data_IF_073529023467
#
_entry.id   IF_073529023467
#
_cell.length_a   1.000
_cell.length_b   1.000
_cell.length_c   1.000
_cell.angle_alpha   90.00
_cell.angle_beta   90.00
_cell.angle_gamma   90.00
#
_symmetry.space_group_name_H-M   'P 1'
#
loop_
_entity.id
_entity.type
_entity.pdbx_description
1 polymer ?
#
# COMPACT_ATOMS: atom_id res chain seq x y z
N UNK A 1 2.52 -14.28 -4.74
CA UNK A 1 1.19 -13.99 -4.72
C UNK A 1 0.80 -12.51 -4.80
N UNK A 2 -0.62 -12.52 -4.98
CA UNK A 2 -1.18 -11.31 -5.22
C UNK A 2 -1.19 -10.36 -4.22
N UNK A 3 -1.01 -8.82 -3.87
CA UNK A 3 -1.14 -8.00 -2.61
C UNK A 3 -2.08 -6.82 -3.39
N UNK A 4 -2.95 -6.05 -2.85
CA UNK A 4 -4.11 -5.11 -3.14
C UNK A 4 -3.24 -4.48 -1.66
N UNK A 5 -2.97 -3.11 -1.91
CA UNK A 5 -2.93 -2.15 -0.46
C UNK A 5 -3.79 -1.13 -1.10
N UNK A 6 -4.21 -0.08 0.10
CA UNK A 6 -5.07 0.76 0.30
C UNK A 6 -4.26 1.65 0.77
N UNK A 7 -3.92 2.85 0.37
CA UNK A 7 -2.79 3.80 0.63
C UNK A 7 -4.03 5.04 1.06
N UNK A 8 -3.89 5.36 1.99
CA UNK A 8 -4.55 6.62 2.85
C UNK A 8 -4.36 7.90 2.04
N UNK A 9 -4.56 9.07 1.68
CA UNK A 9 -4.13 10.32 0.64
C UNK A 9 -2.58 10.45 1.71
N UNK A 10 -3.08 11.12 2.93
CA UNK A 10 -2.13 11.15 3.97
C UNK A 10 -0.94 10.87 3.62
N UNK A 11 -0.83 9.43 3.30
CA UNK A 11 -0.06 8.96 3.04
C UNK A 11 0.89 8.35 1.90
N UNK A 12 0.39 8.47 0.92
CA UNK A 12 1.00 8.27 -0.23
C UNK A 12 2.81 8.70 -0.67
N UNK A 13 3.09 9.93 -0.25
CA UNK A 13 4.36 10.31 -0.46
C UNK A 13 5.63 9.19 0.27
N UNK A 14 5.01 9.27 1.67
CA UNK A 14 5.89 7.53 2.55
C UNK A 14 5.60 6.46 2.08
N UNK A 15 4.78 6.30 1.55
CA UNK A 15 4.45 4.82 0.96
C UNK A 15 5.38 4.53 -0.55
N UNK A 16 4.86 5.88 -1.18
CA UNK A 16 5.53 5.89 -2.56
C UNK A 16 7.42 5.98 -2.18
N UNK A 17 7.83 6.20 -1.33
CA UNK A 17 9.21 6.02 -0.72
C UNK A 17 9.51 4.62 -0.39
N UNK A 18 8.17 4.18 0.35
CA UNK A 18 8.71 2.36 1.07
C UNK A 18 8.40 1.95 -0.48
N UNK A 19 7.46 2.27 -1.38
CA UNK A 19 8.02 1.05 -3.03
C UNK A 19 9.16 1.59 -3.67
N UNK A 20 9.56 2.71 -3.62
CA UNK A 20 10.86 2.51 -4.15
C UNK A 20 12.17 2.04 -2.96
N UNK A 21 11.95 1.85 -1.63
CA UNK A 21 12.68 1.39 -0.97
C UNK A 21 12.49 -0.36 -1.00
N UNK A 22 11.70 -1.12 -1.85
CA UNK A 22 11.19 -2.14 -1.26
C UNK A 22 10.88 -3.20 -3.06
N UNK A 23 11.10 -2.17 -4.18
CA UNK A 23 10.81 -2.82 -5.37
C UNK A 23 12.08 -2.45 -6.60
N UNK A 24 12.15 -1.88 -7.48
CA UNK A 24 12.83 -2.00 -8.63
C UNK A 24 14.22 -0.51 -8.64
N UNK A 25 13.16 0.47 -8.17
CA UNK A 25 13.92 1.79 -8.88
C UNK A 25 13.22 3.26 -8.17
N UNK A 26 13.33 4.13 -8.92
CA UNK A 26 12.87 5.49 -8.70
C UNK A 26 11.33 5.32 -9.53
N UNK A 27 11.24 4.74 -10.37
CA UNK A 27 9.61 4.36 -10.68
C UNK A 27 8.91 4.58 -10.08
N UNK A 28 8.79 3.38 -9.04
CA UNK A 28 8.41 3.37 -7.78
C UNK A 28 7.52 4.08 -7.31
N UNK A 29 7.82 5.11 -7.44
CA UNK A 29 7.53 6.94 -6.25
C UNK A 29 6.38 7.32 -7.31
N UNK A 30 6.02 6.03 -8.20
CA UNK A 30 4.65 6.38 -8.80
C UNK A 30 3.62 5.54 -8.71
N UNK A 31 4.18 4.44 -7.63
CA UNK A 31 3.21 3.42 -7.10
C UNK A 31 2.00 3.52 -6.70
N UNK A 32 1.66 4.68 -5.75
CA UNK A 32 0.44 5.20 -5.49
C UNK A 32 0.21 6.52 -6.14
N UNK A 33 -1.28 6.77 -6.66
CA UNK A 33 -1.68 8.13 -7.30
C UNK A 33 -2.18 8.71 -6.58
N UNK A 34 -3.06 9.75 -7.81
CA UNK A 34 -4.30 10.30 -7.38
C UNK A 34 -5.36 9.31 -6.41
N UNK A 35 -5.90 9.77 -5.06
CA UNK A 35 -6.73 9.21 -4.55
C UNK A 35 -7.72 8.54 -5.69
N UNK A 36 -8.66 7.55 -5.99
CA UNK A 36 -9.58 6.76 -7.10
C UNK A 36 -10.39 6.64 -5.61
N UNK A 37 -10.48 5.99 -4.70
CA UNK A 37 -11.07 5.33 -3.71
C UNK A 37 -11.63 5.78 -2.51
N UNK A 38 -12.14 5.17 -2.01
CA UNK A 38 -13.13 5.95 -1.25
C UNK A 38 -13.64 4.88 0.17
N UNK A 39 -13.72 5.40 1.81
CA UNK A 39 -14.51 4.49 2.57
C UNK A 39 -16.03 4.95 2.62
N UNK A 40 -16.46 4.34 3.65
CA UNK A 40 -17.82 4.67 4.00
C UNK A 40 -17.65 5.96 4.76
N UNK A 41 -17.01 7.11 5.04
CA UNK A 41 -16.57 8.11 5.80
C UNK A 41 -16.50 8.96 4.80
N UNK A 42 -16.00 8.87 3.53
CA UNK A 42 -15.63 9.88 2.40
C UNK A 42 -14.00 9.70 2.40
N UNK A 43 -13.03 9.03 3.37
CA UNK A 43 -11.72 9.18 3.75
C UNK A 43 -11.39 9.03 1.87
N UNK A 44 -10.25 9.12 1.46
CA UNK A 44 -9.67 9.22 0.17
C UNK A 44 -8.30 8.14 0.26
N UNK A 45 -8.46 7.72 -0.50
CA UNK A 45 -6.96 6.32 -0.66
C UNK A 45 -7.00 5.96 -2.51
N UNK A 46 -5.53 5.63 -2.19
CA UNK A 46 -5.01 5.68 -3.76
C UNK A 46 -4.54 3.73 -3.18
N UNK A 47 -5.21 3.19 -4.39
CA UNK A 47 -4.88 1.67 -4.59
C UNK A 47 -3.88 1.06 -5.47
N UNK A 48 -2.91 -0.02 -4.83
CA UNK A 48 -2.25 -0.65 -5.92
C UNK A 48 -2.20 -2.01 -5.91
N UNK A 49 -2.09 -3.09 -6.72
CA UNK A 49 -2.20 -4.56 -6.99
C UNK A 49 -0.77 -4.94 -7.91
N UNK A 50 -0.20 -5.29 -7.05
CA UNK A 50 1.10 -6.17 -7.33
C UNK A 50 1.44 -7.54 -7.29
N UNK A 51 2.05 -8.21 -7.80
CA UNK A 51 2.86 -9.40 -7.93
C UNK A 51 3.69 -9.32 -7.01
N UNK A 52 4.07 -9.96 -5.69
CA UNK A 52 4.84 -9.93 -4.40
C UNK A 52 5.46 -11.31 -4.58
N UNK A 53 6.51 -11.55 -3.99
CA UNK A 53 7.37 -12.83 -3.60
C UNK A 53 7.15 -13.19 -2.01
N UNK A 54 7.09 -14.12 -1.72
CA UNK A 54 7.41 -14.58 -0.08
C UNK A 54 8.72 -13.39 0.56
N UNK A 55 10.04 -13.71 -0.43
CA UNK A 55 10.95 -12.81 0.34
C UNK A 55 10.68 -11.06 -0.05
N UNK A 56 9.72 -10.61 -0.98
CA UNK A 56 9.16 -9.15 -0.29
C UNK A 56 8.36 -9.15 0.28
N UNK A 57 7.68 -10.05 0.94
CA UNK A 57 6.49 -10.04 2.00
C UNK A 57 7.65 -9.85 3.28
N UNK A 58 8.81 -10.43 3.19
CA UNK A 58 9.15 -10.46 4.29
C UNK A 58 10.00 -9.38 4.41
N UNK A 59 10.49 -8.58 3.63
CA UNK A 59 11.30 -7.53 3.16
C UNK A 59 10.70 -6.53 3.86
N UNK A 60 9.49 -6.20 3.66
CA UNK A 60 8.35 -5.65 3.67
C UNK A 60 7.87 -5.43 5.29
N UNK A 61 8.36 -6.53 6.10
CA UNK A 61 8.05 -6.75 7.64
C UNK A 61 9.65 -6.43 8.44
N UNK A 62 10.61 -6.23 7.68
CA UNK A 62 11.70 -6.26 8.55
C UNK A 62 12.86 -4.64 7.92
N UNK A 63 13.52 -4.68 9.12
CA UNK A 63 14.43 -3.29 8.92
C UNK A 63 14.89 -2.72 7.56
N UNK A 64 14.22 -1.73 7.30
CA UNK A 64 14.70 -1.42 5.43
C UNK A 64 16.11 -0.95 5.59
N UNK A 65 17.03 -1.39 4.11
CA UNK A 65 17.51 -1.17 4.08
C UNK A 65 17.43 -0.29 2.66
N UNK A 66 18.84 0.92 2.05
CA UNK A 66 18.60 1.61 1.77
C UNK A 66 18.97 0.63 0.64
N UNK A 67 18.21 0.96 -0.70
CA UNK A 67 18.47 0.14 -2.30
C UNK A 67 20.10 1.18 -2.77
N UNK A 68 20.88 -0.31 -2.79
CA UNK A 68 22.29 0.29 -3.93
C UNK A 68 22.17 1.16 -4.52
N UNK A 69 21.02 1.34 -5.70
CA UNK A 69 20.98 1.99 -6.54
C UNK A 69 20.61 3.45 -6.50
N UNK A 70 20.20 4.02 -4.88
CA UNK A 70 20.00 5.14 -4.68
C UNK A 70 20.79 5.93 -3.86
N UNK A 71 22.17 6.29 -4.82
CA UNK A 71 23.48 6.43 -4.74
C UNK A 71 22.79 8.32 -4.85
N UNK A 72 22.08 8.97 -4.98
CA UNK A 72 21.45 9.95 -5.31
C UNK A 72 21.15 10.43 -4.20
N UNK A 73 20.64 9.60 -3.39
CA UNK A 73 19.82 9.89 -1.84
C UNK A 73 18.15 10.35 -2.17
N UNK A 74 17.46 10.02 -3.24
CA UNK A 74 16.48 10.48 -3.66
C UNK A 74 15.23 9.49 -3.03
N UNK A 75 15.71 8.13 -2.03
CA UNK A 75 14.63 7.91 -1.08
C UNK A 75 14.35 8.39 0.41
N UNK A 76 13.61 8.79 0.49
CA UNK A 76 13.34 9.42 2.04
C UNK A 76 13.31 8.37 2.42
N UNK A 77 14.26 7.67 3.42
CA UNK A 77 14.38 6.46 4.05
C UNK A 77 13.18 6.73 5.18
N UNK A 78 13.06 7.59 6.17
CA UNK A 78 12.45 7.79 7.35
C UNK A 78 11.05 8.11 6.53
N UNK A 79 10.56 8.51 5.53
CA UNK A 79 9.08 8.21 5.46
C UNK A 79 8.82 6.79 4.71
N UNK A 80 9.98 6.09 4.22
CA UNK A 80 9.85 5.02 3.95
C UNK A 80 9.47 4.17 5.13
N UNK A 81 10.53 4.19 6.29
CA UNK A 81 9.90 3.52 7.52
C UNK A 81 8.63 4.38 8.43
N UNK A 82 7.99 5.31 8.29
CA UNK A 82 6.76 5.36 8.82
C UNK A 82 5.62 4.99 8.23
N UNK A 83 5.86 4.72 6.43
CA UNK A 83 5.12 4.12 5.75
C UNK A 83 5.32 2.51 5.91
N UNK A 84 6.03 1.47 6.45
CA UNK A 84 6.28 0.25 6.95
C UNK A 84 5.62 0.31 8.28
N UNK A 85 5.75 0.92 9.63
CA UNK A 85 5.35 0.74 10.47
C UNK A 85 4.48 1.43 10.49
N UNK A 86 3.24 1.57 8.82
CA UNK A 86 1.96 1.64 9.32
C UNK A 86 0.87 0.89 8.21
N UNK A 87 1.98 -0.03 7.35
CA UNK A 87 1.90 -1.22 7.09
C UNK A 87 1.24 -2.45 8.01
N UNK A 88 -0.15 -2.55 7.67
CA UNK A 88 -0.99 -3.75 8.19
C UNK A 88 -1.19 -4.84 6.98
N UNK A 89 -0.33 -5.67 6.99
CA UNK A 89 -0.52 -7.34 5.99
C UNK A 89 -1.42 -8.20 6.68
N UNK A 90 -2.52 -8.52 5.63
CA UNK A 90 -3.15 -9.53 6.23
C UNK A 90 -3.04 -10.73 5.01
N UNK A 91 -3.70 -11.49 5.05
CA UNK A 91 -3.75 -12.81 4.09
C UNK A 91 -4.62 -14.11 4.66
N UNK A 92 -6.07 -14.12 3.82
CA UNK A 92 -6.48 -15.67 4.97
C UNK A 92 -6.24 -16.29 5.22
N UNK A 93 -6.24 -16.95 6.31
CA UNK A 93 -6.02 -18.13 7.07
C UNK A 93 -6.94 -19.14 7.28
N UNK A 94 -6.66 -20.10 8.14
CA UNK A 94 -7.58 -21.53 8.14
C UNK A 94 -8.75 -20.80 9.63
N UNK A 95 -8.06 -20.17 10.68
CA UNK A 95 -8.94 -19.66 11.35
C UNK A 95 -9.91 -18.87 11.54
N UNK A 96 -10.28 -18.15 9.53
CA UNK A 96 -11.47 -18.01 9.56
C UNK A 96 -11.31 -16.30 9.75
N UNK A 97 -10.08 -15.20 9.70
CA UNK A 97 -10.01 -14.11 10.62
C UNK A 97 -10.83 -13.29 9.53
N UNK A 98 -11.77 -12.15 9.93
CA UNK A 98 -11.95 -11.50 8.50
C UNK A 98 -10.91 -10.13 8.22
N UNK A 99 -10.88 -9.89 7.14
CA UNK A 99 -10.02 -9.06 6.60
C UNK A 99 -9.91 -7.68 6.97
N UNK A 100 -9.15 -6.96 7.27
CA UNK A 100 -9.37 -5.35 8.06
C UNK A 100 -9.55 -4.41 7.05
N UNK A 101 -10.85 -3.17 7.64
CA UNK A 101 -10.94 -2.79 7.12
C UNK A 101 -9.89 -1.13 6.69
N UNK A 102 -9.74 -0.29 5.75
CA UNK A 102 -9.47 0.45 5.21
C UNK A 102 -9.14 1.55 6.41
N UNK A 103 -8.05 2.87 6.55
CA UNK A 103 -7.87 2.86 7.56
C UNK A 103 -7.13 4.24 7.58
N UNK A 104 -7.51 5.82 7.62
CA UNK A 104 -6.72 7.00 7.62
C UNK A 104 -5.45 6.91 8.04
N UNK A 105 -4.90 5.86 9.30
CA UNK A 105 -3.84 5.53 10.07
C UNK A 105 -3.15 4.78 8.89
N UNK A 106 -3.06 3.66 8.54
CA UNK A 106 -2.88 2.77 7.68
C UNK A 106 -2.67 2.12 6.56
N UNK A 107 -1.69 2.08 6.31
CA UNK A 107 -1.57 0.97 4.64
C UNK A 107 -1.90 -0.29 4.98
N UNK A 108 -3.04 -0.71 4.80
CA UNK A 108 -3.82 -2.12 4.22
C UNK A 108 -3.66 -2.53 3.36
N UNK A 109 -2.98 -4.23 3.35
CA UNK A 109 -2.42 -4.79 2.22
C UNK A 109 -3.42 -6.25 2.51
N UNK A 110 -3.57 -6.62 2.17
CA UNK A 110 -4.80 -7.56 2.03
C UNK A 110 -3.91 -8.71 0.48
N UNK A 111 -3.54 -9.88 0.96
CA UNK A 111 -2.97 -10.95 -0.15
C UNK A 111 -4.10 -12.04 -0.40
N UNK A 112 -3.73 -12.67 -1.39
CA UNK A 112 -3.46 -13.87 -1.77
C UNK A 112 -5.46 -13.51 -2.53
N UNK A 113 -5.81 -12.58 -2.56
CA UNK A 113 -7.24 -12.66 -3.34
C UNK A 113 -7.25 -11.59 -4.17
N UNK A 114 -8.22 -11.90 -5.25
CA UNK A 114 -8.49 -10.73 -6.69
C UNK A 114 -8.12 -9.28 -6.00
N UNK A 115 -7.70 -8.10 -6.57
CA UNK A 115 -7.54 -6.94 -6.38
C UNK A 115 -8.75 -5.87 -6.14
N UNK A 116 -10.13 -6.37 -6.91
CA UNK A 116 -11.58 -5.54 -6.45
C UNK A 116 -12.17 -5.99 -5.17
N UNK A 117 -11.72 -7.07 -5.13
CA UNK A 117 -12.18 -8.35 -4.14
C UNK A 117 -11.42 -7.53 -2.39
N UNK A 118 -10.04 -7.32 -2.92
CA UNK A 118 -9.56 -7.03 -1.64
C UNK A 118 -10.25 -5.71 -1.34
N UNK A 119 -10.43 -4.81 -2.49
CA UNK A 119 -10.67 -3.16 -2.17
C UNK A 119 -12.60 -3.34 -1.56
N UNK A 120 -13.20 -4.19 -1.90
CA UNK A 120 -14.31 -3.97 -1.65
C UNK A 120 -14.08 -5.24 -0.03
N UNK A 121 -13.37 -5.85 0.05
CA UNK A 121 -12.99 -5.94 1.43
C UNK A 121 -12.88 -5.43 2.92
N UNK A 122 -11.68 -4.43 1.87
CA UNK A 122 -11.24 -3.22 2.92
C UNK A 122 -12.43 -2.17 2.99
N UNK A 123 -13.43 -2.22 2.64
CA UNK A 123 -15.06 -1.12 2.57
C UNK A 123 -15.08 -0.07 1.84
N UNK A 124 -13.94 0.07 0.86
CA UNK A 124 -13.46 1.03 -0.38
C UNK A 124 -14.60 0.96 -1.57
N UNK A 125 -14.90 1.92 -1.81
CA UNK A 125 -15.85 1.82 -3.17
C UNK A 125 -14.80 3.49 -3.97
N UNK A 126 -15.25 2.86 -5.49
CA UNK A 126 -14.57 4.35 -6.60
C UNK A 126 -15.25 5.21 -5.90
N UNK A 127 -14.31 6.18 -6.22
CA UNK A 127 -14.79 7.80 -6.10
C UNK A 127 -15.63 8.16 -7.20
N UNK A 128 -16.70 8.66 -7.20
CA UNK A 128 -17.33 9.11 -8.42
C UNK A 128 -17.41 10.05 -9.29
N UNK A 129 -17.37 9.72 -10.69
CA UNK A 129 -16.06 10.78 -11.76
C UNK A 129 -16.73 12.08 -11.90
N UNK A 130 -17.90 12.26 -11.55
CA UNK A 130 -18.38 13.86 -11.36
C UNK A 130 -17.55 14.67 -10.09
N UNK A 131 -16.77 14.21 -8.84
CA UNK A 131 -16.19 14.64 -8.11
C UNK A 131 -14.51 15.19 -8.06
N UNK A 132 -14.40 14.30 -9.85
CA UNK A 132 -12.57 14.08 -10.02
C UNK A 132 -12.41 15.55 -10.18
N UNK A 133 -12.08 16.73 -9.41
CA UNK A 133 -11.54 18.04 -9.37
C UNK A 133 -10.17 17.96 -10.23
#
# INVERSE_FOLDING_TARGET
>A
MRITIACPAALIEDANNLAMALAFGPADALTFREPSWQDADGSLYSAASLEATDDWVAGAQTTLNRPEWDTDYTVNMAGAERAQDALYFWVPDEDGQEPPLASPGALVAIGAVDGLAALDAMGLSRVPEDEAV
#
